data_IF_959808669378
#
_entry.id   IF_959808669378
#
_cell.length_a   1.000
_cell.length_b   1.000
_cell.length_c   1.000
_cell.angle_alpha   90.00
_cell.angle_beta   90.00
_cell.angle_gamma   90.00
#
_symmetry.space_group_name_H-M   'P 1'
#
loop_
_entity.id
_entity.type
_entity.pdbx_description
1 polymer ?
2 water ?
#
# COMPACT_ATOMS: atom_id res chain seq x y z
N UNK A 5 -0.30 10.11 -22.70
CA UNK A 5 -1.26 9.02 -23.04
C UNK A 5 -2.62 9.24 -22.38
N UNK A 6 -3.57 9.71 -23.18
CA UNK A 6 -4.92 10.06 -22.87
C UNK A 6 -5.23 10.17 -21.37
N UNK A 7 -5.41 11.42 -20.96
CA UNK A 7 -5.72 11.80 -19.59
C UNK A 7 -7.18 12.22 -19.40
N UNK A 8 -8.03 11.21 -19.18
CA UNK A 8 -9.44 11.36 -18.88
C UNK A 8 -9.81 10.36 -17.77
N UNK A 9 -8.88 10.12 -16.83
CA UNK A 9 -9.05 9.04 -15.88
C UNK A 9 -9.14 9.42 -14.43
N UNK A 10 -9.70 8.48 -13.69
CA UNK A 10 -9.73 8.71 -12.25
C UNK A 10 -8.62 7.88 -11.63
N UNK A 11 -8.29 8.18 -10.38
CA UNK A 11 -7.30 7.36 -9.71
C UNK A 11 -8.12 6.43 -8.82
N UNK A 12 -7.91 5.11 -8.98
CA UNK A 12 -8.56 4.13 -8.12
C UNK A 12 -7.58 3.45 -7.14
N UNK A 13 -8.12 2.89 -6.05
CA UNK A 13 -7.28 2.44 -5.00
C UNK A 13 -7.77 1.15 -4.41
N UNK A 14 -6.76 0.28 -4.20
CA UNK A 14 -7.14 -1.03 -3.62
C UNK A 14 -6.59 -1.11 -2.19
N UNK A 15 -7.43 -1.49 -1.21
CA UNK A 15 -6.83 -1.51 0.18
C UNK A 15 -7.01 -2.94 0.67
N UNK A 16 -5.99 -3.58 1.14
CA UNK A 16 -5.96 -4.97 1.61
C UNK A 16 -5.52 -4.96 3.05
N UNK A 17 -6.47 -5.32 3.93
CA UNK A 17 -6.21 -5.25 5.36
C UNK A 17 -5.95 -6.73 5.85
N UNK A 18 -4.82 -6.87 6.45
CA UNK A 18 -4.35 -8.21 6.89
C UNK A 18 -4.37 -8.25 8.40
N UNK A 19 -3.32 -8.64 9.10
CA UNK A 19 -3.39 -8.63 10.60
C UNK A 19 -2.67 -7.41 11.16
N UNK A 20 -3.37 -6.28 11.33
CA UNK A 20 -2.71 -5.05 11.73
C UNK A 20 -1.84 -4.40 10.64
N UNK A 21 -1.67 -4.97 9.45
CA UNK A 21 -0.86 -4.34 8.40
C UNK A 21 -1.83 -4.06 7.25
N UNK A 22 -1.54 -2.97 6.51
CA UNK A 22 -2.50 -2.64 5.45
C UNK A 22 -1.63 -2.42 4.21
N UNK A 23 -2.01 -3.01 3.09
CA UNK A 23 -1.31 -2.67 1.84
C UNK A 23 -2.31 -1.90 0.96
N UNK A 24 -1.83 -0.83 0.26
CA UNK A 24 -2.70 -0.15 -0.72
C UNK A 24 -1.94 -0.05 -2.04
N UNK A 25 -2.75 -0.02 -3.10
CA UNK A 25 -2.13 0.09 -4.43
C UNK A 25 -3.06 1.05 -5.21
N UNK A 26 -2.54 2.08 -5.80
CA UNK A 26 -3.52 3.13 -6.34
C UNK A 26 -3.17 3.32 -7.80
N UNK A 27 -4.18 3.34 -8.73
CA UNK A 27 -3.74 3.43 -10.12
C UNK A 27 -4.81 4.10 -10.98
N UNK A 28 -4.36 4.56 -12.16
CA UNK A 28 -5.35 5.31 -12.98
C UNK A 28 -6.20 4.28 -13.67
N UNK A 29 -7.46 4.51 -13.99
CA UNK A 29 -8.19 3.56 -14.85
C UNK A 29 -9.26 4.36 -15.58
N UNK A 30 -9.78 3.83 -16.69
CA UNK A 30 -10.83 4.51 -17.42
C UNK A 30 -12.08 4.41 -16.58
N UNK A 31 -12.37 3.32 -15.87
CA UNK A 31 -13.58 3.29 -15.06
C UNK A 31 -13.46 2.33 -13.88
N UNK A 32 -14.52 2.24 -13.05
CA UNK A 32 -14.36 1.33 -11.91
C UNK A 32 -14.37 -0.12 -12.32
N UNK A 33 -15.20 -0.51 -13.33
CA UNK A 33 -15.20 -1.88 -13.81
C UNK A 33 -13.79 -2.20 -14.28
N UNK A 34 -13.09 -1.26 -14.95
CA UNK A 34 -11.70 -1.56 -15.35
C UNK A 34 -10.76 -1.67 -14.16
N UNK A 35 -10.77 -0.70 -13.21
CA UNK A 35 -9.82 -0.84 -12.08
C UNK A 35 -10.13 -2.16 -11.33
N UNK A 36 -11.37 -2.61 -11.19
CA UNK A 36 -11.62 -3.90 -10.52
C UNK A 36 -11.02 -5.10 -11.24
N UNK A 37 -10.95 -5.00 -12.60
CA UNK A 37 -10.31 -6.06 -13.38
C UNK A 37 -8.84 -6.10 -13.08
N UNK A 38 -8.14 -4.96 -13.02
CA UNK A 38 -6.73 -4.92 -12.70
C UNK A 38 -6.41 -5.38 -11.29
N UNK A 39 -7.16 -4.79 -10.30
CA UNK A 39 -6.95 -5.17 -8.93
C UNK A 39 -7.13 -6.66 -8.52
N UNK A 40 -8.18 -7.26 -8.99
CA UNK A 40 -8.51 -8.68 -8.86
C UNK A 40 -7.44 -9.52 -9.56
N UNK A 41 -6.92 -9.10 -10.72
CA UNK A 41 -5.75 -9.79 -11.25
C UNK A 41 -4.57 -9.70 -10.29
N UNK A 42 -4.18 -8.56 -9.74
CA UNK A 42 -3.10 -8.34 -8.81
C UNK A 42 -3.22 -9.09 -7.47
N UNK A 43 -4.46 -9.17 -7.02
CA UNK A 43 -4.73 -9.80 -5.73
C UNK A 43 -4.38 -11.32 -5.79
N UNK A 44 -5.02 -11.96 -6.71
CA UNK A 44 -4.90 -13.35 -7.05
C UNK A 44 -3.43 -13.71 -7.31
N UNK A 45 -2.73 -12.88 -8.09
CA UNK A 45 -1.32 -13.09 -8.30
C UNK A 45 -0.60 -12.94 -7.00
N UNK A 46 -1.11 -12.44 -5.86
CA UNK A 46 -0.28 -12.30 -4.67
C UNK A 46 -0.68 -13.03 -3.42
N UNK A 47 -1.61 -13.95 -3.48
CA UNK A 47 -1.93 -14.64 -2.19
C UNK A 47 -3.15 -13.96 -1.54
N UNK A 48 -3.92 -13.18 -2.31
CA UNK A 48 -5.10 -12.54 -1.68
C UNK A 48 -6.45 -13.05 -2.14
N UNK A 49 -7.13 -13.74 -1.25
CA UNK A 49 -8.48 -14.18 -1.36
C UNK A 49 -9.21 -13.41 -0.22
N UNK A 50 -10.42 -13.01 -0.55
CA UNK A 50 -11.05 -12.18 0.51
C UNK A 50 -12.36 -11.62 0.13
N UNK A 51 -12.88 -10.76 1.03
CA UNK A 51 -14.22 -10.23 0.73
C UNK A 51 -14.02 -8.79 0.21
N UNK A 52 -14.63 -8.42 -0.92
CA UNK A 52 -14.38 -7.13 -1.48
C UNK A 52 -15.60 -6.23 -1.30
N UNK A 53 -15.33 -4.92 -1.27
CA UNK A 53 -16.39 -3.92 -1.19
C UNK A 53 -15.77 -2.71 -1.97
N UNK A 54 -16.70 -2.06 -2.65
CA UNK A 54 -16.27 -0.85 -3.37
C UNK A 54 -17.01 0.37 -2.82
N UNK A 55 -16.31 1.51 -2.80
CA UNK A 55 -16.93 2.75 -2.35
C UNK A 55 -16.72 3.81 -3.45
N UNK A 56 -17.71 4.11 -4.25
CA UNK A 56 -17.59 5.04 -5.34
C UNK A 56 -17.24 6.41 -4.83
N UNK A 57 -17.71 6.87 -3.71
CA UNK A 57 -17.30 8.26 -3.29
C UNK A 57 -15.81 8.39 -3.25
N UNK A 58 -15.04 7.39 -2.76
CA UNK A 58 -13.58 7.43 -2.74
C UNK A 58 -12.90 6.52 -3.79
N UNK A 59 -13.65 5.94 -4.72
CA UNK A 59 -13.08 5.12 -5.76
C UNK A 59 -12.11 4.05 -5.18
N UNK A 60 -12.47 3.50 -4.04
CA UNK A 60 -11.63 2.54 -3.31
C UNK A 60 -12.30 1.21 -3.17
N UNK A 61 -11.62 0.17 -3.52
CA UNK A 61 -11.86 -1.24 -3.27
C UNK A 61 -11.09 -1.67 -2.01
N UNK A 62 -11.83 -2.31 -1.08
CA UNK A 62 -11.37 -2.74 0.22
C UNK A 62 -11.62 -4.24 0.32
N UNK A 63 -10.52 -4.93 0.65
CA UNK A 63 -10.45 -6.38 0.77
C UNK A 63 -9.93 -6.79 2.16
N UNK A 64 -10.77 -7.58 2.83
CA UNK A 64 -10.30 -8.11 4.09
C UNK A 64 -10.10 -9.62 4.08
N UNK A 65 -9.24 -9.99 5.01
CA UNK A 65 -8.83 -11.29 5.45
C UNK A 65 -7.42 -11.37 6.02
N UNK B 4 0.81 -11.18 33.10
CA UNK B 4 -0.37 -10.86 32.25
C UNK B 4 -0.24 -9.82 31.16
N UNK B 5 0.80 -8.99 31.00
CA UNK B 5 0.78 -8.11 29.81
C UNK B 5 1.79 -6.97 29.80
N UNK B 6 2.18 -6.63 28.55
CA UNK B 6 3.00 -5.48 28.21
C UNK B 6 2.40 -4.64 27.07
N UNK B 7 2.52 -3.32 27.13
CA UNK B 7 2.25 -2.33 26.12
C UNK B 7 2.74 -2.53 24.69
N UNK B 8 2.55 -1.48 23.86
CA UNK B 8 2.83 -1.46 22.45
C UNK B 8 3.39 -0.18 21.85
N UNK B 9 3.15 0.08 20.56
CA UNK B 9 3.77 1.10 19.74
C UNK B 9 3.10 1.96 18.69
N UNK B 10 3.86 2.47 17.70
CA UNK B 10 3.32 3.34 16.67
C UNK B 10 3.17 2.73 15.27
N UNK B 11 2.38 3.38 14.43
CA UNK B 11 2.13 2.88 13.08
C UNK B 11 3.07 3.57 12.08
N UNK B 12 3.79 2.78 11.27
CA UNK B 12 4.71 3.44 10.33
C UNK B 12 4.27 3.08 8.92
N UNK B 13 4.72 3.86 7.95
CA UNK B 13 4.20 3.65 6.62
C UNK B 13 5.29 3.67 5.60
N UNK B 14 5.16 2.80 4.56
CA UNK B 14 6.19 2.85 3.51
C UNK B 14 5.47 3.19 2.20
N UNK B 15 5.89 4.18 1.44
CA UNK B 15 5.14 4.56 0.21
C UNK B 15 6.17 4.33 -0.91
N UNK B 16 5.84 3.62 -1.96
CA UNK B 16 6.83 3.48 -3.04
C UNK B 16 6.10 4.09 -4.23
N UNK B 17 6.71 5.01 -4.92
CA UNK B 17 6.03 5.66 -6.04
C UNK B 17 6.79 5.27 -7.36
N UNK B 18 5.96 4.75 -8.21
CA UNK B 18 6.44 4.20 -9.50
C UNK B 18 5.73 5.05 -10.55
N UNK B 19 6.05 6.32 -10.65
CA UNK B 19 5.49 7.40 -11.44
C UNK B 19 4.07 7.11 -11.91
N UNK B 20 3.11 7.78 -11.28
CA UNK B 20 1.71 7.61 -11.51
C UNK B 20 1.06 6.42 -10.87
N UNK B 21 1.77 5.60 -10.10
CA UNK B 21 1.17 4.41 -9.46
C UNK B 21 1.79 4.34 -8.08
N UNK B 22 1.02 4.07 -7.03
CA UNK B 22 1.70 4.13 -5.73
C UNK B 22 1.34 2.88 -4.98
N UNK B 23 2.30 2.33 -4.31
CA UNK B 23 2.07 1.24 -3.37
C UNK B 23 2.33 1.76 -1.93
N UNK B 24 1.53 1.32 -0.90
CA UNK B 24 1.88 1.67 0.45
C UNK B 24 1.75 0.45 1.38
N UNK B 25 2.57 0.47 2.41
CA UNK B 25 2.61 -0.69 3.35
C UNK B 25 2.68 -0.03 4.72
N UNK B 26 1.80 -0.39 5.60
CA UNK B 26 1.70 0.31 6.92
C UNK B 26 1.79 -0.78 7.97
N UNK B 27 2.46 -0.43 9.10
CA UNK B 27 2.59 -1.47 10.12
C UNK B 27 3.06 -0.86 11.44
N UNK B 28 2.74 -1.57 12.50
CA UNK B 28 3.18 -1.17 13.84
C UNK B 28 4.63 -1.56 13.95
N UNK B 29 5.43 -0.83 14.70
CA UNK B 29 6.80 -1.05 15.00
C UNK B 29 7.18 -0.29 16.25
N UNK B 30 8.17 -0.82 16.98
CA UNK B 30 8.62 -0.17 18.20
C UNK B 30 9.07 1.25 17.93
N UNK B 31 9.95 1.43 16.95
CA UNK B 31 10.48 2.78 16.71
C UNK B 31 10.79 2.96 15.22
N UNK B 32 11.34 4.10 14.83
CA UNK B 32 11.52 4.37 13.40
C UNK B 32 12.64 3.52 12.85
N UNK B 33 13.71 3.36 13.67
CA UNK B 33 14.81 2.56 13.13
C UNK B 33 14.33 1.14 12.94
N UNK B 34 13.42 0.61 13.77
CA UNK B 34 12.95 -0.75 13.55
C UNK B 34 12.04 -0.92 12.35
N UNK B 35 11.08 0.00 12.10
CA UNK B 35 10.27 -0.07 10.88
C UNK B 35 11.20 0.18 9.69
N UNK B 36 12.23 0.94 9.71
CA UNK B 36 13.17 1.03 8.58
C UNK B 36 13.78 -0.35 8.25
N UNK B 37 14.11 -1.21 9.25
CA UNK B 37 14.67 -2.50 8.86
C UNK B 37 13.69 -3.40 8.14
N UNK B 38 12.48 -3.44 8.68
CA UNK B 38 11.34 -4.12 8.16
C UNK B 38 11.16 -3.66 6.71
N UNK B 39 10.93 -2.34 6.52
CA UNK B 39 10.63 -1.90 5.17
C UNK B 39 11.71 -2.13 4.10
N UNK B 40 12.95 -1.93 4.51
CA UNK B 40 14.09 -2.14 3.58
C UNK B 40 14.15 -3.65 3.26
N UNK B 41 14.09 -4.49 4.31
CA UNK B 41 13.99 -5.94 3.99
C UNK B 41 12.89 -6.18 3.01
N UNK B 42 11.66 -5.65 3.17
CA UNK B 42 10.54 -5.82 2.29
C UNK B 42 10.80 -5.41 0.85
N UNK B 43 11.40 -4.25 0.75
CA UNK B 43 11.56 -3.47 -0.47
C UNK B 43 13.06 -3.63 -0.80
N UNK B 44 13.26 -4.78 -1.35
CA UNK B 44 14.46 -5.52 -1.56
C UNK B 44 14.06 -6.99 -1.85
N UNK B 45 12.98 -7.49 -1.21
CA UNK B 45 12.45 -8.83 -1.50
C UNK B 45 11.61 -8.74 -2.73
N UNK B 46 11.37 -7.42 -2.99
CA UNK B 46 10.57 -7.06 -4.14
C UNK B 46 11.59 -6.40 -5.06
N UNK B 47 12.85 -6.30 -4.60
CA UNK B 47 13.94 -5.66 -5.35
C UNK B 47 13.71 -4.16 -5.64
N UNK B 48 13.11 -3.48 -4.69
CA UNK B 48 12.82 -2.03 -4.80
C UNK B 48 14.11 -1.27 -4.82
N UNK B 49 14.40 -0.53 -5.85
CA UNK B 49 15.60 0.22 -6.04
C UNK B 49 15.17 1.69 -5.99
N UNK B 50 15.73 2.52 -5.14
CA UNK B 50 15.15 3.91 -5.32
C UNK B 50 15.66 4.71 -4.18
N UNK B 51 15.45 6.00 -4.17
CA UNK B 51 15.93 6.90 -3.10
C UNK B 51 14.91 7.02 -1.97
N UNK B 52 15.46 6.93 -0.74
CA UNK B 52 14.58 6.92 0.41
C UNK B 52 14.57 8.25 1.15
N UNK B 53 13.42 8.58 1.72
CA UNK B 53 13.22 9.84 2.52
C UNK B 53 12.31 9.39 3.65
N UNK B 54 12.66 9.89 4.87
CA UNK B 54 11.82 9.58 5.99
C UNK B 54 11.18 10.91 6.49
N UNK B 55 9.90 10.87 6.85
CA UNK B 55 9.28 12.05 7.40
C UNK B 55 8.70 11.71 8.78
N UNK B 56 9.37 12.36 9.70
CA UNK B 56 9.19 12.70 11.05
C UNK B 56 7.74 12.66 11.53
N UNK B 57 7.01 13.71 11.22
CA UNK B 57 5.65 14.06 11.60
C UNK B 57 4.63 13.02 11.21
N UNK B 58 4.89 12.32 10.07
CA UNK B 58 3.95 11.32 9.61
C UNK B 58 4.43 9.87 9.71
N UNK B 59 5.59 9.63 10.33
CA UNK B 59 6.17 8.32 10.45
C UNK B 59 6.16 7.61 9.11
N UNK B 60 6.51 8.37 8.04
CA UNK B 60 6.53 7.68 6.73
C UNK B 60 7.83 7.85 5.97
N UNK B 61 8.23 6.72 5.36
CA UNK B 61 9.35 6.52 4.49
C UNK B 61 8.83 6.49 3.04
N UNK B 62 9.37 7.33 2.17
CA UNK B 62 8.95 7.39 0.77
C UNK B 62 10.11 7.01 -0.10
N UNK B 63 9.84 6.09 -1.07
CA UNK B 63 10.93 5.70 -1.92
C UNK B 63 10.50 5.96 -3.36
N UNK B 64 11.40 6.66 -4.04
CA UNK B 64 11.11 6.99 -5.41
C UNK B 64 12.11 6.42 -6.38
N UNK B 65 11.61 6.21 -7.55
CA UNK B 65 12.21 5.69 -8.77
C UNK B 65 11.03 5.07 -9.52
#
# INVERSE_FOLDING_TARGET
MHHHHHHAMDTYKLVIVLNGTTFTYTTEAVDAATAEKVFKQYANDNGVDGEWTYADATKTFTVTE
MHHHHHHAMDTYKLVIVLNGTTFTYTTEAVDAATAEKVFKQYANDNGVDGEWTYADATKTFTVTE
#
